data_IF_446478837251
#
_entry.id   IF_446478837251
#
_cell.length_a   1.000
_cell.length_b   1.000
_cell.length_c   1.000
_cell.angle_alpha   90.00
_cell.angle_beta   90.00
_cell.angle_gamma   90.00
#
_symmetry.space_group_name_H-M   'P 1'
#
loop_
_entity.id
_entity.type
_entity.pdbx_description
1 polymer ?
#
# COMPACT_ATOMS: atom_id res chain seq x y z
N UNK A 1 43.50 31.18 -38.41
CA UNK A 1 43.33 29.72 -37.79
C UNK A 1 42.52 30.07 -37.08
N UNK A 2 41.67 29.04 -37.27
CA UNK A 2 40.35 28.67 -35.92
C UNK A 2 40.44 27.68 -35.24
N UNK A 3 39.45 28.33 -34.03
CA UNK A 3 38.24 27.75 -32.95
C UNK A 3 38.73 27.51 -31.62
N UNK A 4 37.97 27.94 -30.63
CA UNK A 4 38.40 28.04 -29.61
C UNK A 4 38.07 26.73 -28.56
N UNK A 5 38.37 26.74 -27.05
CA UNK A 5 37.82 26.43 -25.66
C UNK A 5 36.78 25.07 -25.87
N UNK A 6 37.07 24.24 -25.10
CA UNK A 6 35.71 23.97 -23.77
C UNK A 6 36.63 22.44 -24.03
N UNK A 7 36.74 22.45 -22.49
CA UNK A 7 37.07 21.17 -21.26
C UNK A 7 35.39 20.99 -20.63
N UNK A 8 34.51 20.31 -21.17
CA UNK A 8 33.82 20.40 -20.35
C UNK A 8 33.50 19.51 -18.92
N UNK A 9 32.84 20.37 -18.27
CA UNK A 9 33.03 20.11 -16.61
C UNK A 9 32.33 18.54 -16.55
N UNK A 10 33.44 17.43 -16.20
CA UNK A 10 33.05 16.12 -15.39
C UNK A 10 31.66 16.52 -14.18
N UNK A 11 30.89 17.03 -14.25
CA UNK A 11 29.61 16.64 -13.41
C UNK A 11 29.80 15.25 -13.05
N UNK A 12 30.37 15.13 -11.72
CA UNK A 12 29.87 13.61 -10.67
C UNK A 12 28.83 14.12 -9.84
N UNK A 13 28.09 12.92 -10.46
CA UNK A 13 26.73 12.93 -9.83
C UNK A 13 26.42 12.89 -8.23
N UNK A 14 26.46 13.26 -7.79
CA UNK A 14 26.17 13.94 -6.29
C UNK A 14 25.05 12.66 -6.23
N UNK A 15 25.20 11.36 -5.81
CA UNK A 15 24.48 10.33 -4.94
C UNK A 15 24.32 10.84 -3.58
N UNK A 16 22.68 11.49 -3.87
CA UNK A 16 22.55 11.72 -2.48
C UNK A 16 21.44 10.53 -2.25
N UNK A 17 22.70 9.60 -1.13
CA UNK A 17 22.04 8.58 -1.02
C UNK A 17 20.74 9.21 0.17
N UNK A 18 19.73 8.91 -0.34
CA UNK A 18 17.98 8.93 0.08
C UNK A 18 18.02 8.48 1.20
N UNK A 19 17.87 9.07 2.16
CA UNK A 19 17.39 7.38 3.55
C UNK A 19 16.89 6.54 2.84
N UNK A 20 17.37 5.13 2.51
CA UNK A 20 16.53 4.22 2.87
C UNK A 20 15.62 3.81 4.29
N UNK A 21 14.29 4.39 3.67
CA UNK A 21 13.34 4.31 4.70
C UNK A 21 13.53 2.42 4.74
N UNK A 22 13.48 1.99 5.95
CA UNK A 22 13.13 0.74 6.56
C UNK A 22 12.04 0.13 6.27
N UNK A 23 11.61 -1.27 5.63
CA UNK A 23 10.55 -1.38 5.85
C UNK A 23 10.14 -2.85 5.92
N UNK A 24 9.25 -2.80 7.19
CA UNK A 24 8.91 -3.37 8.05
C UNK A 24 8.03 -4.66 7.44
N UNK A 25 7.72 -5.79 7.55
CA UNK A 25 6.66 -6.58 7.26
C UNK A 25 5.49 -6.35 8.13
N UNK A 26 4.21 -5.96 7.39
CA UNK A 26 3.09 -6.37 8.48
C UNK A 26 1.60 -6.82 7.18
N UNK A 27 1.42 -7.53 8.18
CA UNK A 27 0.12 -8.31 7.53
C UNK A 27 -1.59 -6.95 8.33
N UNK A 28 -2.22 -7.24 7.57
CA UNK A 28 -3.71 -6.84 7.82
C UNK A 28 -5.07 -7.63 7.89
N UNK A 29 -5.55 -7.38 8.99
CA UNK A 29 -6.69 -8.13 9.59
C UNK A 29 -7.71 -7.84 9.70
N UNK A 30 -8.98 -8.16 8.86
CA UNK A 30 -10.47 -7.49 9.83
C UNK A 30 -11.06 -9.23 9.61
N UNK A 31 -12.09 -8.66 10.49
CA UNK A 31 -13.82 -9.60 10.30
C UNK A 31 -14.52 -8.66 9.59
N UNK A 32 -15.18 -9.45 8.03
CA UNK A 32 -16.17 -8.97 7.28
C UNK A 32 -17.07 -9.85 7.01
N UNK A 33 -18.41 -9.98 7.25
CA UNK A 33 -19.49 -10.88 7.31
C UNK A 33 -20.24 -10.56 6.08
N UNK A 34 -19.86 -9.15 5.29
CA UNK A 34 -20.57 -8.18 4.41
C UNK A 34 -20.86 -8.61 3.04
N UNK A 35 -19.36 -10.07 2.60
CA UNK A 35 -19.03 -10.40 1.76
C UNK A 35 -20.07 -10.92 0.65
N UNK A 36 -20.46 -11.17 -0.55
CA UNK A 36 -21.26 -12.14 -1.16
C UNK A 36 -20.60 -12.72 -2.15
N UNK A 37 -20.47 -14.23 -3.07
CA UNK A 37 -20.27 -14.80 -4.10
C UNK A 37 -18.76 -14.15 -4.88
N UNK A 38 -18.11 -14.20 -4.59
CA UNK A 38 -17.27 -13.52 -5.85
C UNK A 38 -16.94 -11.74 -5.45
N UNK A 39 -16.95 -11.83 -4.12
CA UNK A 39 -16.90 -10.78 -3.67
C UNK A 39 -15.31 -10.74 -2.80
N UNK A 40 -14.20 -9.89 -2.78
CA UNK A 40 -13.24 -9.80 -1.86
C UNK A 40 -13.15 -8.84 -0.72
N UNK A 41 -12.08 -8.66 0.29
CA UNK A 41 -12.18 -7.79 0.87
C UNK A 41 -10.56 -7.04 0.72
N UNK A 42 -10.63 -5.92 0.68
CA UNK A 42 -9.18 -5.31 0.06
C UNK A 42 -8.87 -4.13 1.18
N UNK A 43 -7.47 -3.71 1.02
CA UNK A 43 -7.05 -2.88 1.99
C UNK A 43 -6.14 -1.57 1.26
N UNK A 44 -6.08 -0.46 1.27
CA UNK A 44 -5.87 0.57 0.53
C UNK A 44 -5.61 1.67 1.52
N UNK A 45 -4.69 2.46 0.76
CA UNK A 45 -4.12 3.15 1.79
C UNK A 45 -3.63 4.51 1.37
N UNK A 46 -2.46 5.70 1.94
CA UNK A 46 -2.24 6.77 1.40
C UNK A 46 -0.23 6.13 1.05
N UNK A 47 -0.07 5.38 1.53
CA UNK A 47 1.44 4.47 0.97
C UNK A 47 0.94 3.67 -0.24
N UNK A 48 2.16 3.87 -1.39
CA UNK A 48 2.18 3.00 -2.28
C UNK A 48 2.39 1.21 -2.41
N UNK A 49 3.02 0.99 -1.29
CA UNK A 49 2.66 -0.13 -1.06
C UNK A 49 1.00 -0.68 -0.26
N UNK A 50 0.24 0.45 -0.40
CA UNK A 50 -1.45 -0.05 -0.06
C UNK A 50 -2.03 0.27 -1.34
N UNK A 51 -1.14 0.79 -2.72
CA UNK A 51 -2.14 1.36 -3.63
C UNK A 51 -2.77 2.92 -3.34
N UNK A 52 -1.76 3.41 -3.31
CA UNK A 52 -2.49 5.22 -2.91
C UNK A 52 -4.21 5.71 -2.97
N UNK A 53 -5.19 4.78 -2.25
CA UNK A 53 -6.06 5.09 -2.36
C UNK A 53 -7.03 4.47 -3.45
N UNK A 54 -6.44 3.91 -4.61
CA UNK A 54 -6.60 2.97 -5.62
C UNK A 54 -7.17 1.40 -5.16
N UNK A 55 -8.48 1.63 -5.52
CA UNK A 55 -9.37 0.19 -5.41
C UNK A 55 -8.66 -0.84 -5.86
N UNK A 56 -8.32 -0.74 -7.46
CA UNK A 56 -8.06 -0.85 -8.10
C UNK A 56 -6.29 -1.52 -8.00
N UNK A 57 -5.93 -1.04 -7.15
CA UNK A 57 -4.59 -1.38 -6.81
C UNK A 57 -4.38 -1.58 -5.29
N UNK A 58 -5.55 -1.85 -4.75
CA UNK A 58 -6.15 -2.22 -3.31
C UNK A 58 -5.09 -3.36 -2.80
N UNK A 59 -4.73 -3.84 -1.66
CA UNK A 59 -4.07 -4.88 -1.29
C UNK A 59 -5.12 -6.00 -1.04
N UNK A 60 -5.44 -7.26 -1.95
CA UNK A 60 -6.46 -8.34 -1.67
C UNK A 60 -6.05 -9.20 -0.40
N UNK A 61 -6.98 -9.41 0.28
CA UNK A 61 -7.04 -9.96 1.74
C UNK A 61 -7.72 -11.63 1.17
N UNK A 62 -7.72 -12.68 1.69
CA UNK A 62 -8.06 -14.38 1.55
C UNK A 62 -8.79 -14.36 2.68
N UNK A 63 -9.56 -15.23 2.42
CA UNK A 63 -10.37 -15.66 4.13
C UNK A 63 -10.46 -17.22 3.68
N UNK A 64 -10.94 -18.20 4.30
CA UNK A 64 -11.03 -19.51 4.12
C UNK A 64 -12.75 -20.20 4.63
N UNK A 65 -13.09 -21.30 4.14
CA UNK A 65 -14.72 -21.66 5.19
C UNK A 65 -14.27 -21.74 6.76
N UNK A 66 -13.04 -21.94 6.83
CA UNK A 66 -12.94 -22.31 8.63
C UNK A 66 -12.30 -21.06 9.17
N UNK A 67 -11.88 -19.94 8.42
CA UNK A 67 -11.25 -18.45 8.98
C UNK A 67 -12.86 -17.92 9.12
N UNK A 68 -13.40 -17.76 8.10
CA UNK A 68 -14.68 -16.52 7.82
C UNK A 68 -15.60 -16.26 9.56
N UNK A 69 -15.52 -15.09 9.93
CA UNK A 69 -15.16 -14.02 8.96
C UNK A 69 -14.23 -13.34 9.11
N UNK A 70 -13.05 -13.98 9.55
CA UNK A 70 -11.47 -13.04 9.51
C UNK A 70 -11.20 -13.63 8.24
N UNK A 71 -10.63 -11.82 7.64
CA UNK A 71 -10.04 -11.89 6.25
C UNK A 71 -8.08 -11.51 6.82
N UNK A 72 -7.46 -11.81 5.66
CA UNK A 72 -5.90 -12.10 6.23
C UNK A 72 -5.48 -11.35 4.65
N UNK A 73 -3.98 -10.66 4.64
CA UNK A 73 -3.63 -10.01 3.39
C UNK A 73 -2.34 -11.05 3.56
N UNK A 74 -1.78 -11.01 2.37
CA UNK A 74 -0.18 -10.94 1.94
C UNK A 74 0.72 -10.38 2.82
N UNK A 75 1.78 -10.28 3.02
CA UNK A 75 2.55 -9.35 3.67
C UNK A 75 2.64 -8.38 3.07
N UNK A 76 2.71 -7.06 3.74
CA UNK A 76 3.20 -5.88 3.18
C UNK A 76 4.18 -5.52 3.67
N UNK A 77 5.25 -4.85 2.99
CA UNK A 77 6.66 -3.94 3.32
C UNK A 77 6.27 -2.89 3.39
N UNK A 78 5.68 -1.84 5.04
CA UNK A 78 5.61 -0.39 4.98
C UNK A 78 6.86 -0.22 5.48
N UNK A 79 6.83 1.25 4.72
CA UNK A 79 8.30 2.11 5.49
C UNK A 79 7.65 2.54 7.01
N UNK A 80 8.93 2.18 7.82
CA UNK A 80 8.92 2.57 9.11
C UNK A 80 9.27 4.29 9.44
N UNK A 81 8.62 4.10 10.21
CA UNK A 81 8.52 6.34 10.63
C UNK A 81 7.49 7.14 9.94
N UNK A 82 6.73 6.51 9.06
CA UNK A 82 5.97 6.98 8.57
C UNK A 82 4.57 6.32 8.86
N UNK A 83 3.61 7.48 8.95
CA UNK A 83 1.98 7.15 9.47
C UNK A 83 1.27 6.58 7.84
N UNK A 84 0.71 5.20 8.13
CA UNK A 84 -0.11 4.37 7.04
C UNK A 84 -0.89 4.89 7.59
N UNK A 85 -2.16 5.43 6.96
CA UNK A 85 -3.41 5.73 6.94
C UNK A 85 -3.93 4.72 5.74
N UNK A 86 -5.27 4.43 5.92
CA UNK A 86 -5.43 2.70 5.39
C UNK A 86 -7.02 2.89 5.61
N UNK A 87 -8.05 2.05 4.75
CA UNK A 87 -9.26 1.60 4.85
C UNK A 87 -9.69 -0.02 4.25
N UNK A 88 -10.51 -0.70 4.45
CA UNK A 88 -10.95 -1.63 4.23
C UNK A 88 -12.07 -1.41 2.89
N UNK A 89 -12.21 -2.04 2.16
CA UNK A 89 -12.92 -1.88 0.96
C UNK A 89 -13.47 -3.34 0.80
N UNK A 90 -15.04 -3.46 0.45
CA UNK A 90 -15.41 -5.32 -0.20
C UNK A 90 -16.02 -4.45 -1.92
N UNK A 91 -14.86 -5.35 -2.51
CA UNK A 91 -15.63 -5.16 -3.99
C UNK A 91 -15.64 -6.95 -4.91
N UNK A 92 -15.84 -6.91 -6.19
CA UNK A 92 -15.70 -8.09 -6.92
C UNK A 92 -14.25 -8.34 -6.92
N UNK A 93 -13.86 -9.21 -6.92
CA UNK A 93 -12.35 -10.23 -7.21
C UNK A 93 -12.13 -9.82 -8.39
N UNK A 94 -12.43 -9.68 -9.19
CA UNK A 94 -12.02 -9.06 -10.73
C UNK A 94 -12.05 -7.72 -10.75
N UNK A 95 -12.47 -7.44 -9.36
CA UNK A 95 -12.33 -5.19 -9.64
C UNK A 95 -13.64 -4.74 -10.14
N UNK A 96 -14.49 -5.29 -11.20
CA UNK A 96 -15.70 -4.80 -11.98
C UNK A 96 -16.53 -4.27 -10.39
N UNK A 97 -16.92 -3.39 -10.58
CA UNK A 97 -19.02 -2.55 -10.17
C UNK A 97 -17.64 -1.58 -9.39
N UNK A 98 -18.36 -0.67 -8.10
CA UNK A 98 -18.27 -0.08 -7.22
C UNK A 98 -17.49 -1.11 -5.64
N UNK A 99 -16.38 -0.21 -5.34
CA UNK A 99 -16.02 -0.47 -4.13
C UNK A 99 -17.00 0.43 -2.94
N UNK A 100 -17.68 -0.78 -2.00
CA UNK A 100 -18.02 -0.77 -0.95
C UNK A 100 -17.07 -0.62 0.54
N UNK A 101 -16.85 1.08 0.73
CA UNK A 101 -15.68 0.97 1.72
C UNK A 101 -16.23 0.88 3.23
N UNK A 102 -15.42 0.30 4.05
CA UNK A 102 -15.58 0.42 5.52
C UNK A 102 -16.47 1.85 6.01
N UNK A 103 -17.37 1.57 7.12
CA UNK A 103 -18.27 2.82 7.33
C UNK A 103 -17.85 3.06 8.61
N UNK A 104 -16.53 3.92 8.82
CA UNK A 104 -16.17 4.59 10.09
C UNK A 104 -15.61 6.02 9.92
N UNK A 105 -15.72 6.74 10.70
CA UNK A 105 -15.15 8.56 10.46
C UNK A 105 -13.43 8.33 10.43
N UNK A 106 -13.57 8.52 9.28
CA UNK A 106 -12.20 9.13 8.89
C UNK A 106 -11.79 7.57 8.29
N UNK A 107 -9.75 8.08 8.49
CA UNK A 107 -9.25 6.48 8.16
C UNK A 107 -8.69 5.78 9.31
N UNK A 108 -8.69 4.38 8.85
CA UNK A 108 -7.29 3.76 9.95
C UNK A 108 -6.08 4.27 10.55
N UNK A 109 -5.17 4.08 11.06
CA UNK A 109 -3.55 4.92 10.90
C UNK A 109 -2.84 3.70 11.79
N UNK A 110 -1.50 3.65 11.24
CA UNK A 110 -0.78 2.83 11.96
C UNK A 110 0.53 3.47 11.98
N UNK A 111 1.89 3.55 12.58
CA UNK A 111 2.48 3.98 12.16
C UNK A 111 3.71 2.94 12.62
N UNK A 112 4.77 2.14 12.10
CA UNK A 112 5.67 1.31 12.18
C UNK A 112 6.60 2.08 12.54
N UNK A 113 7.21 1.56 14.02
CA UNK A 113 8.54 2.23 14.65
C UNK A 113 9.69 0.97 14.82
N UNK A 114 10.65 0.69 14.35
CA UNK A 114 11.65 0.01 14.29
C UNK A 114 12.59 -0.08 15.00
N UNK A 115 12.57 -0.98 16.39
CA UNK A 115 13.39 -0.75 17.34
C UNK A 115 14.79 -0.95 17.04
#
# INVERSE_FOLDING_TARGET
SSRPQSGAESLRPRVHSSPAFFAMPAVFQVECSETKPGDAVFVTGNLDALGPWAPDRAVQLVTSPADFPLWTSTVVPLPTGCSAEFKFLVQREDRSGAAKWEDIPGNRNVTLTGE
#
